data_IF_345535578678
#
_entry.id   IF_345535578678
#
_cell.length_a   1.000
_cell.length_b   1.000
_cell.length_c   1.000
_cell.angle_alpha   90.00
_cell.angle_beta   90.00
_cell.angle_gamma   90.00
#
_symmetry.space_group_name_H-M   'P 1'
#
loop_
_entity.id
_entity.type
_entity.pdbx_description
1 polymer ?
#
# COMPACT_ATOMS: atom_id res chain seq x y z
N UNK A 1 -28.12 -27.93 -6.85
CA UNK A 1 -27.43 -28.96 -6.72
C UNK A 1 -26.28 -28.90 -5.69
N UNK A 2 -26.03 -30.06 -5.00
CA UNK A 2 -25.34 -30.19 -3.57
C UNK A 2 -24.10 -31.37 -3.68
N UNK A 3 -22.65 -30.75 -4.10
CA UNK A 3 -21.96 -31.45 -4.16
C UNK A 3 -21.15 -31.68 -2.80
N UNK A 4 -20.75 -32.95 -2.46
CA UNK A 4 -20.08 -33.05 -1.72
C UNK A 4 -18.84 -34.17 -1.63
N UNK A 5 -17.36 -33.97 -1.03
CA UNK A 5 -16.23 -34.80 -0.72
C UNK A 5 -15.94 -35.36 0.32
N UNK A 6 -16.06 -36.59 0.81
CA UNK A 6 -15.34 -36.60 2.24
C UNK A 6 -13.47 -36.87 2.34
N UNK A 7 -12.79 -36.65 1.12
CA UNK A 7 -11.33 -36.96 1.12
C UNK A 7 -11.21 -35.51 0.29
N UNK A 8 -10.38 -35.65 -1.02
CA UNK A 8 -9.94 -34.48 -1.77
C UNK A 8 -10.94 -34.10 -2.79
N UNK A 9 -10.77 -33.45 -3.84
CA UNK A 9 -11.52 -33.11 -5.09
C UNK A 9 -10.89 -32.64 -5.99
N UNK A 10 -10.05 -32.71 -6.73
CA UNK A 10 -9.63 -32.23 -7.49
C UNK A 10 -10.25 -32.12 -8.80
N UNK A 11 -9.83 -30.61 -9.29
CA UNK A 11 -10.84 -30.13 -10.32
C UNK A 11 -9.66 -29.62 -11.34
N UNK A 12 -9.74 -30.07 -12.40
CA UNK A 12 -8.86 -29.81 -13.78
C UNK A 12 -9.36 -29.11 -14.86
N UNK A 13 -9.33 -28.11 -15.71
CA UNK A 13 -10.31 -27.78 -16.39
C UNK A 13 -8.65 -27.13 -17.74
N UNK A 14 -9.16 -27.48 -18.88
CA UNK A 14 -8.07 -27.94 -19.80
C UNK A 14 -8.30 -26.66 -20.45
N UNK A 15 -9.34 -25.93 -20.52
CA UNK A 15 -9.51 -24.35 -21.34
C UNK A 15 -9.81 -23.33 -20.33
N UNK A 16 -11.39 -23.02 -20.53
CA UNK A 16 -11.99 -21.78 -19.50
C UNK A 16 -12.87 -22.19 -18.57
N UNK A 17 -12.88 -21.71 -17.30
CA UNK A 17 -13.94 -21.51 -16.56
C UNK A 17 -14.38 -20.35 -16.51
N UNK A 18 -15.72 -20.71 -16.08
CA UNK A 18 -16.62 -18.91 -15.83
C UNK A 18 -17.61 -19.47 -14.81
N UNK A 19 -17.86 -18.89 -13.37
CA UNK A 19 -18.36 -18.93 -12.82
C UNK A 19 -19.67 -17.36 -12.39
N UNK A 20 -20.64 -18.05 -12.19
CA UNK A 20 -21.66 -16.86 -11.80
C UNK A 20 -22.70 -17.00 -10.82
N UNK A 21 -22.76 -16.40 -9.78
CA UNK A 21 -23.08 -16.73 -8.89
C UNK A 21 -24.74 -14.97 -8.71
N UNK A 22 -26.02 -15.47 -9.10
CA UNK A 22 -26.87 -14.30 -9.00
C UNK A 22 -27.02 -14.01 -7.41
N UNK A 23 -27.07 -14.26 -6.15
CA UNK A 23 -26.65 -13.77 -5.21
C UNK A 23 -26.02 -13.80 -4.41
N UNK A 24 -25.58 -14.52 -3.50
CA UNK A 24 -24.73 -14.95 -2.38
C UNK A 24 -23.40 -15.74 -3.00
N UNK A 25 -22.43 -15.41 -2.20
CA UNK A 25 -21.19 -16.27 -2.72
C UNK A 25 -20.78 -16.22 -1.05
N UNK A 26 -20.20 -17.56 -0.07
CA UNK A 26 -19.35 -17.41 0.40
C UNK A 26 -18.43 -18.68 0.43
N UNK A 27 -17.11 -18.60 1.13
CA UNK A 27 -16.43 -19.34 1.64
C UNK A 27 -15.63 -19.63 2.42
N UNK A 28 -15.36 -20.78 3.36
CA UNK A 28 -14.83 -20.98 4.66
C UNK A 28 -13.98 -21.74 4.33
N UNK A 29 -12.36 -21.27 4.36
CA UNK A 29 -11.36 -22.66 4.41
C UNK A 29 -10.90 -22.69 5.92
N UNK A 30 -10.76 -23.79 6.40
CA UNK A 30 -10.19 -23.84 7.67
C UNK A 30 -8.96 -24.09 8.07
N UNK A 31 -7.44 -24.12 6.90
CA UNK A 31 -6.46 -23.58 6.80
C UNK A 31 -6.08 -23.55 6.00
N UNK A 32 -5.06 -23.35 5.18
CA UNK A 32 -4.46 -22.49 4.04
C UNK A 32 -5.05 -22.83 3.01
N UNK A 33 -5.29 -21.38 2.03
CA UNK A 33 -5.57 -21.21 0.78
C UNK A 33 -4.28 -20.84 -0.16
N UNK A 34 -3.63 -21.54 -1.10
CA UNK A 34 -2.89 -20.67 -2.12
C UNK A 34 -3.42 -20.74 -3.28
N UNK A 35 -3.02 -19.32 -3.84
CA UNK A 35 -3.27 -19.28 -5.11
C UNK A 35 -2.67 -18.29 -6.12
N UNK A 36 -2.12 -19.47 -7.19
CA UNK A 36 -1.04 -19.16 -8.45
C UNK A 36 -1.76 -19.23 -9.64
N UNK A 37 -1.42 -17.74 -10.05
CA UNK A 37 -1.58 -17.23 -11.27
C UNK A 37 -0.40 -17.49 -11.89
N UNK A 38 0.17 -17.93 -12.77
CA UNK A 38 1.35 -18.65 -13.90
C UNK A 38 1.45 -17.36 -14.63
N UNK A 39 0.02 -17.10 -15.68
CA UNK A 39 0.48 -16.27 -16.54
C UNK A 39 -1.01 -15.06 -16.33
N UNK A 40 -0.69 -14.26 -17.25
CA UNK A 40 -1.72 -12.91 -17.43
C UNK A 40 -2.14 -12.14 -16.21
N UNK A 41 -3.69 -11.36 -15.84
CA UNK A 41 -3.83 -11.25 -14.39
C UNK A 41 -4.94 -11.17 -14.00
N UNK A 42 -4.31 -10.88 -12.59
CA UNK A 42 -5.74 -11.05 -11.75
C UNK A 42 -6.41 -9.39 -11.45
N UNK A 43 -7.78 -9.36 -12.26
CA UNK A 43 -8.81 -8.49 -12.30
C UNK A 43 -9.53 -8.41 -10.81
N UNK A 44 -9.97 -7.26 -10.39
CA UNK A 44 -10.71 -7.79 -9.20
C UNK A 44 -11.15 -6.27 -9.51
N UNK A 45 -12.79 -6.10 -9.24
CA UNK A 45 -14.28 -4.97 -9.26
C UNK A 45 -15.12 -5.01 -8.14
N UNK A 46 -15.11 -4.02 -7.67
CA UNK A 46 -16.27 -4.27 -7.11
C UNK A 46 -17.08 -3.21 -7.18
N UNK A 47 -17.94 -3.09 -8.03
CA UNK A 47 -19.01 -1.91 -8.78
C UNK A 47 -19.95 -1.26 -7.39
N UNK A 48 -20.25 -1.70 -5.90
CA UNK A 48 -21.11 -1.26 -5.47
C UNK A 48 -20.64 -1.50 -4.33
N UNK A 49 -20.70 -1.22 -3.28
CA UNK A 49 -20.21 -1.49 -1.61
C UNK A 49 -19.20 -1.75 -1.45
N UNK A 50 -18.37 -2.62 -0.24
CA UNK A 50 -17.02 -2.20 0.30
C UNK A 50 -16.10 -3.87 -0.44
N UNK A 51 -14.96 -3.15 -0.72
CA UNK A 51 -14.16 -4.65 -0.37
C UNK A 51 -12.85 -4.10 1.41
N UNK A 52 -13.44 -5.79 1.89
CA UNK A 52 -12.60 -5.24 3.79
C UNK A 52 -11.64 -6.56 3.57
N UNK A 53 -10.71 -6.08 3.39
CA UNK A 53 -9.62 -6.87 3.70
C UNK A 53 -9.04 -7.04 5.58
N UNK A 54 -8.96 -8.44 6.26
CA UNK A 54 -8.42 -8.16 7.56
C UNK A 54 -7.23 -9.50 7.88
N UNK A 55 -6.15 -8.89 8.57
CA UNK A 55 -5.61 -9.67 8.96
C UNK A 55 -4.93 -10.03 10.91
N UNK A 56 -6.32 -10.48 11.09
CA UNK A 56 -6.57 -10.69 12.57
C UNK A 56 -5.62 -10.93 13.89
N UNK A 57 -4.33 -12.00 12.95
CA UNK A 57 -3.59 -12.15 13.18
C UNK A 57 -2.27 -12.68 12.17
N UNK A 58 -0.87 -12.41 12.51
CA UNK A 58 0.08 -12.36 11.68
C UNK A 58 0.52 -11.09 11.20
N UNK A 59 0.90 -11.10 9.83
CA UNK A 59 1.32 -10.03 8.93
C UNK A 59 1.04 -10.44 7.42
N UNK A 60 0.73 -8.99 6.96
CA UNK A 60 1.10 -8.68 5.80
C UNK A 60 1.63 -8.41 4.71
N UNK A 61 2.54 -9.31 3.82
CA UNK A 61 3.60 -8.61 3.32
C UNK A 61 2.81 -9.01 1.35
N UNK A 62 3.83 -7.83 0.95
CA UNK A 62 3.25 -7.86 -0.52
C UNK A 62 4.80 -7.34 -1.21
N UNK A 63 5.01 -8.48 -2.22
CA UNK A 63 6.46 -7.68 -3.14
C UNK A 63 5.86 -7.47 -4.08
N UNK A 64 6.15 -6.34 -5.15
CA UNK A 64 5.89 -5.50 -5.75
C UNK A 64 6.95 -5.12 -7.01
N UNK A 65 7.49 -5.91 -7.94
CA UNK A 65 8.43 -5.25 -8.75
C UNK A 65 8.51 -3.81 -9.73
N UNK A 66 7.76 -3.20 -9.90
CA UNK A 66 7.10 -2.20 -11.16
C UNK A 66 7.08 -1.05 -9.82
N UNK A 67 5.57 -1.03 -9.88
CA UNK A 67 4.71 0.41 -9.26
C UNK A 67 3.65 -0.41 -8.44
N UNK A 68 3.40 0.55 -7.45
CA UNK A 68 2.32 0.22 -6.51
C UNK A 68 1.76 1.37 -6.13
N UNK A 69 0.60 2.01 -6.78
CA UNK A 69 -0.19 3.40 -7.08
C UNK A 69 -1.45 2.95 -6.13
N UNK A 70 -1.45 4.15 -5.20
CA UNK A 70 -2.91 4.32 -4.51
C UNK A 70 -3.34 5.76 -5.00
N UNK A 71 -4.99 5.69 -5.44
CA UNK A 71 -5.31 6.63 -5.51
C UNK A 71 -6.86 6.58 -5.31
N UNK A 72 -7.06 7.86 -3.96
CA UNK A 72 -8.24 7.82 -3.09
C UNK A 72 -8.94 8.80 -2.91
N UNK A 73 -10.09 9.37 -1.89
CA UNK A 73 -9.99 10.60 -1.77
C UNK A 73 -9.93 11.04 -0.22
N UNK A 74 -9.40 10.12 0.35
CA UNK A 74 -8.95 10.33 1.84
C UNK A 74 -7.91 8.85 1.86
N UNK A 75 -6.32 9.26 2.75
CA UNK A 75 -5.57 7.89 2.80
C UNK A 75 -5.28 8.18 4.09
N UNK A 76 -5.41 7.02 5.22
CA UNK A 76 -4.93 7.27 6.74
C UNK A 76 -4.43 6.12 6.39
N UNK A 77 -3.36 6.16 7.84
CA UNK A 77 -2.47 5.40 7.74
C UNK A 77 -2.00 5.50 9.81
N UNK A 78 -2.18 4.81 10.28
CA UNK A 78 -2.21 3.93 11.85
C UNK A 78 -1.05 3.21 11.89
N UNK A 79 -0.11 3.74 12.89
CA UNK A 79 0.86 2.61 13.01
C UNK A 79 0.40 2.48 14.48
N UNK A 80 -0.48 1.44 15.21
CA UNK A 80 -0.88 1.36 16.62
C UNK A 80 0.64 0.28 17.43
N UNK A 81 -0.03 0.34 18.36
CA UNK A 81 0.57 -0.89 19.67
C UNK A 81 -0.70 -1.74 19.82
N UNK A 82 -0.52 -2.86 19.23
CA UNK A 82 -1.21 -3.86 18.95
C UNK A 82 -0.19 -5.64 19.20
N UNK A 83 1.06 -5.65 20.05
CA UNK A 83 1.55 -6.37 20.95
C UNK A 83 2.54 -7.11 20.34
N UNK A 84 3.21 -6.49 18.92
CA UNK A 84 3.93 -7.02 18.01
C UNK A 84 5.13 -6.48 18.03
N UNK A 85 6.30 -6.86 17.52
CA UNK A 85 7.78 -6.37 17.13
C UNK A 85 7.50 -4.82 16.70
N UNK A 86 8.64 -4.07 16.48
CA UNK A 86 8.00 -2.69 15.78
C UNK A 86 6.77 -2.15 15.72
N UNK A 87 5.54 -1.90 16.89
CA UNK A 87 4.64 -2.01 17.02
C UNK A 87 5.08 0.17 16.94
N UNK A 88 3.64 0.87 16.25
CA UNK A 88 3.62 1.90 16.23
C UNK A 88 4.57 2.71 15.58
N UNK A 89 5.71 1.92 14.74
CA UNK A 89 6.63 2.38 13.78
C UNK A 89 5.34 2.80 12.14
N UNK A 90 6.14 3.56 11.81
CA UNK A 90 5.73 4.04 9.82
C UNK A 90 6.91 4.09 9.38
N UNK A 91 8.09 2.55 8.60
CA UNK A 91 9.04 3.36 7.92
C UNK A 91 9.06 3.57 6.22
N UNK A 92 9.53 4.28 5.96
CA UNK A 92 9.91 4.30 4.69
C UNK A 92 11.11 4.59 4.04
N UNK A 93 12.09 3.50 3.50
CA UNK A 93 13.22 4.10 2.86
C UNK A 93 13.32 3.63 1.18
N UNK A 94 14.10 4.75 0.65
CA UNK A 94 13.75 5.03 -0.62
C UNK A 94 15.50 5.15 -1.34
N UNK A 95 16.03 4.86 -2.38
CA UNK A 95 17.27 5.03 -3.32
C UNK A 95 17.32 6.44 -3.52
N UNK A 96 15.83 7.14 -4.16
CA UNK A 96 16.23 8.05 -4.59
C UNK A 96 15.85 9.45 -4.00
N UNK A 97 14.48 9.70 -3.47
CA UNK A 97 13.77 10.48 -3.18
C UNK A 97 12.58 10.05 -2.09
N UNK A 98 12.09 10.59 -1.39
CA UNK A 98 10.67 10.40 -0.49
C UNK A 98 10.57 12.07 -0.56
N UNK A 99 9.12 12.38 -1.26
CA UNK A 99 8.71 12.99 -1.45
C UNK A 99 6.72 13.66 -0.96
N UNK A 100 6.72 14.06 -0.06
CA UNK A 100 5.40 14.57 0.44
C UNK A 100 5.13 16.26 0.02
N UNK A 101 4.01 16.42 -1.16
CA UNK A 101 3.49 17.23 -1.83
C UNK A 101 2.22 17.97 -1.56
N UNK A 102 1.56 19.20 -1.03
CA UNK A 102 0.67 19.44 -1.67
C UNK A 102 0.66 20.73 -2.33
N UNK A 103 0.36 20.89 -3.35
CA UNK A 103 0.74 21.61 -4.49
C UNK A 103 1.81 22.25 -4.25
N UNK A 104 2.15 23.43 -4.22
CA UNK A 104 3.55 24.80 -3.84
C UNK A 104 4.19 24.19 -2.51
N UNK A 105 3.60 23.47 -1.56
CA UNK A 105 4.60 22.81 -0.83
C UNK A 105 4.62 21.38 -0.90
N UNK A 106 6.26 21.57 -0.18
CA UNK A 106 6.88 20.02 -0.49
C UNK A 106 7.79 19.75 0.65
N UNK A 107 7.96 18.90 1.16
CA UNK A 107 8.99 17.97 1.62
C UNK A 107 9.77 17.04 1.02
N UNK A 108 11.28 17.01 0.93
CA UNK A 108 11.80 15.97 -0.01
C UNK A 108 12.91 15.54 0.63
N UNK A 109 13.09 14.09 1.02
CA UNK A 109 14.44 13.82 1.51
C UNK A 109 14.90 12.84 0.12
N UNK A 110 16.17 13.06 0.08
CA UNK A 110 17.32 12.80 -0.61
C UNK A 110 18.45 12.12 -0.22
N UNK A 111 19.19 11.69 -1.32
CA UNK A 111 20.46 11.37 -0.65
C UNK A 111 21.46 12.39 -0.06
N UNK A 112 21.38 14.00 -0.90
CA UNK A 112 21.96 14.85 -0.68
C UNK A 112 21.58 15.94 0.49
N UNK A 113 20.41 15.33 1.03
CA UNK A 113 19.64 16.20 2.34
C UNK A 113 18.40 16.31 2.48
N UNK A 114 18.03 16.89 3.26
CA UNK A 114 16.16 17.61 3.40
C UNK A 114 15.98 18.63 2.68
N UNK A 115 14.92 18.83 1.85
CA UNK A 115 14.23 20.17 1.63
C UNK A 115 12.80 20.23 2.39
N UNK A 116 12.51 21.82 2.62
CA UNK A 116 11.36 21.91 3.00
C UNK A 116 10.99 23.19 2.16
N UNK A 117 10.03 23.52 1.02
CA UNK A 117 9.51 24.22 0.04
C UNK A 117 8.00 24.72 0.29
N UNK A 118 8.17 26.07 -0.21
CA UNK A 118 6.66 26.26 0.08
C UNK A 118 6.63 27.46 -1.62
N UNK A 119 6.55 27.37 -2.68
CA UNK A 119 6.50 27.91 -3.91
C UNK A 119 8.36 27.78 -4.26
N UNK A 120 8.53 28.67 -5.52
CA UNK A 120 9.76 29.13 -5.66
C UNK A 120 10.63 29.54 -4.96
N UNK A 121 10.30 30.22 -4.14
CA UNK A 121 11.31 31.51 -3.11
C UNK A 121 11.21 31.02 -1.84
N UNK A 122 10.93 30.23 -1.22
CA UNK A 122 10.96 29.25 -0.03
C UNK A 122 11.26 28.84 0.56
N UNK A 123 13.03 28.28 0.63
CA UNK A 123 13.50 26.97 1.09
C UNK A 123 14.36 26.83 2.31
N UNK A 124 13.96 25.89 2.85
CA UNK A 124 14.67 24.88 4.08
C UNK A 124 15.51 24.16 3.53
N UNK A 125 16.77 24.35 3.55
CA UNK A 125 17.63 22.86 2.97
C UNK A 125 18.29 22.40 4.05
N UNK A 126 18.98 21.34 4.93
CA UNK A 126 19.67 20.76 5.17
C UNK A 126 20.62 20.08 4.66
N UNK A 127 22.01 19.51 4.42
CA UNK A 127 22.76 18.75 3.74
C UNK A 127 24.19 19.19 4.34
N UNK A 128 24.61 17.93 4.10
CA UNK A 128 26.16 17.50 4.81
C UNK A 128 26.72 18.95 5.04
N UNK A 129 26.67 20.33 4.34
CA UNK A 129 27.46 20.88 3.68
C UNK A 129 27.54 21.77 5.07
N UNK A 130 25.97 22.13 5.87
CA UNK A 130 24.79 22.97 6.30
C UNK A 130 23.66 22.92 6.09
N UNK A 131 23.08 23.99 6.61
CA UNK A 131 22.07 24.79 6.21
C UNK A 131 21.64 25.55 6.16
N UNK A 132 20.72 25.92 5.09
CA UNK A 132 20.50 26.97 4.12
C UNK A 132 19.22 27.43 3.73
N UNK A 133 19.23 28.97 4.49
CA UNK A 133 17.41 29.21 4.53
C UNK A 133 17.10 30.16 3.48
N UNK A 134 16.31 30.10 2.78
CA UNK A 134 15.88 31.40 1.31
C UNK A 134 14.77 31.83 1.98
N UNK A 135 14.14 33.18 2.04
CA UNK A 135 13.32 33.94 1.56
C UNK A 135 13.44 35.08 1.62
N UNK A 136 11.95 35.55 1.31
CA UNK A 136 12.34 37.44 1.12
C UNK A 136 12.27 37.95 2.86
N UNK A 137 11.83 36.89 3.76
CA UNK A 137 12.57 37.54 5.03
C UNK A 137 12.58 36.36 6.02
N UNK A 138 13.84 36.49 6.93
CA UNK A 138 13.76 35.34 7.85
C UNK A 138 13.89 35.82 9.14
N UNK A 139 12.66 35.47 10.16
CA UNK A 139 12.79 36.04 11.54
C UNK A 139 13.60 34.48 12.46
N UNK A 140 14.17 35.29 13.34
CA UNK A 140 14.96 34.45 14.16
C UNK A 140 14.71 34.91 16.02
N UNK A 141 14.20 34.17 16.21
CA UNK A 141 13.47 35.34 17.87
C UNK A 141 15.02 34.36 18.81
#
# INVERSE_FOLDING_TARGET
VYIHAQKNMDTEVLNDRTTTVKHDHRETVKNDQTVTIQEGNRLLTVEKGHKITGVLKGSLSEDVFQDRGTIAGSVHVDAVNNGGEGDGIQAYTAIKEILLAVEESKIALTPDGIQLQVGESTVIRLSKDGITIVGGSVFIN
#
